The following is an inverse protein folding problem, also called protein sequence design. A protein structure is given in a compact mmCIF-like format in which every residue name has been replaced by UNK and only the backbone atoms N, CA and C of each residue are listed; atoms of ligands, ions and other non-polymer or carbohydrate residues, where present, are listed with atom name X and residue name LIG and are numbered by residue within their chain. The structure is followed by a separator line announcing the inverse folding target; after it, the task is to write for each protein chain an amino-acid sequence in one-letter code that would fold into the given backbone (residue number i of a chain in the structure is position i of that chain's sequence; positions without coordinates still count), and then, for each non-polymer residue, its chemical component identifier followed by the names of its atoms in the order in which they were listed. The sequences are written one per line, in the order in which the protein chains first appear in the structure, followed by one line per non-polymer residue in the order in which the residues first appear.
data_IF_128508117997
#
_entry.id   IF_128508117997
#
_cell.length_a   1.000
_cell.length_b   1.000
_cell.length_c   1.000
_cell.angle_alpha   90.00
_cell.angle_beta   90.00
_cell.angle_gamma   90.00
#
_symmetry.space_group_name_H-M   'P 1'
#
loop_
_entity.id
_entity.type
_entity.pdbx_description
1 polymer ?
#
# COMPACT_ATOMS: atom_id res chain seq x y z
N UNK A 1 -12.82 -5.29 -31.56
CA UNK A 1 -12.01 -5.79 -30.81
C UNK A 1 -11.81 -5.43 -29.70
N UNK A 2 -10.88 -3.74 -29.50
CA UNK A 2 -10.12 -3.58 -28.05
C UNK A 2 -11.45 -3.03 -27.84
N UNK A 3 -12.66 -2.49 -27.82
CA UNK A 3 -13.38 -1.51 -27.38
C UNK A 3 -14.60 -3.02 -26.41
N UNK A 4 -14.49 -4.11 -27.36
CA UNK A 4 -15.05 -4.85 -26.30
C UNK A 4 -14.39 -5.51 -25.70
N UNK A 5 -13.05 -5.22 -25.43
CA UNK A 5 -11.68 -5.83 -24.07
C UNK A 5 -12.23 -4.84 -22.92
N UNK A 6 -12.24 -3.61 -23.37
CA UNK A 6 -12.28 -2.61 -22.57
C UNK A 6 -13.35 -2.65 -21.75
N UNK A 7 -14.52 -2.94 -22.40
CA UNK A 7 -15.71 -3.52 -21.57
C UNK A 7 -15.90 -4.66 -20.83
N UNK A 8 -15.54 -5.46 -20.84
CA UNK A 8 -14.69 -6.65 -20.51
C UNK A 8 -13.95 -6.16 -18.84
N UNK A 9 -13.72 -4.99 -19.15
CA UNK A 9 -12.31 -5.14 -17.55
C UNK A 9 -10.80 -5.29 -18.22
N UNK A 10 -10.72 -5.33 -18.99
CA UNK A 10 -8.88 -6.11 -19.93
C UNK A 10 -8.95 -4.04 -20.09
N UNK A 11 -7.52 -3.93 -19.17
CA UNK A 11 -7.02 -2.58 -20.13
C UNK A 11 -5.69 -2.68 -20.83
N UNK A 12 -4.70 -1.78 -21.33
CA UNK A 12 -3.73 -2.08 -22.37
C UNK A 12 -3.11 -1.22 -21.78
N UNK A 13 -0.98 -1.91 -21.41
CA UNK A 13 -0.15 -0.70 -20.79
C UNK A 13 0.44 -0.37 -21.81
N UNK A 14 0.58 1.03 -21.77
CA UNK A 14 1.55 1.45 -22.50
C UNK A 14 2.88 1.79 -21.56
N UNK A 15 4.08 1.43 -21.76
CA UNK A 15 5.30 1.51 -21.17
C UNK A 15 6.26 2.27 -21.94
N UNK A 16 6.26 3.59 -21.02
CA UNK A 16 6.99 4.93 -21.73
C UNK A 16 8.47 4.72 -21.70
N UNK A 17 9.24 3.27 -20.47
CA UNK A 17 10.65 3.60 -20.20
C UNK A 17 11.60 3.35 -21.76
N UNK A 18 10.69 2.70 -22.62
CA UNK A 18 12.01 2.29 -23.97
C UNK A 18 11.80 3.94 -24.52
N UNK A 19 11.04 4.98 -24.85
CA UNK A 19 11.11 6.14 -25.28
C UNK A 19 11.76 7.43 -24.82
N UNK A 20 12.00 6.89 -23.08
CA UNK A 20 12.99 8.13 -22.72
C UNK A 20 14.20 7.64 -21.87
N UNK A 21 14.32 6.17 -21.82
CA UNK A 21 15.66 5.83 -21.47
C UNK A 21 16.96 5.63 -22.29
N UNK A 22 16.67 6.28 -23.76
CA UNK A 22 17.82 6.07 -24.52
C UNK A 22 18.41 4.81 -24.75
N UNK A 23 16.99 3.76 -25.56
CA UNK A 23 16.77 2.43 -25.86
C UNK A 23 17.39 2.77 -27.32
N UNK A 24 17.64 3.64 -27.93
CA UNK A 24 17.67 4.06 -29.46
C UNK A 24 16.60 4.84 -30.04
N UNK A 25 17.15 5.49 -31.39
CA UNK A 25 16.10 6.22 -31.86
C UNK A 25 14.69 5.27 -32.27
N UNK A 26 15.08 3.90 -33.20
CA UNK A 26 14.07 3.08 -33.25
C UNK A 26 12.99 2.68 -32.19
N UNK A 27 13.62 2.19 -30.92
CA UNK A 27 12.56 2.16 -30.08
C UNK A 27 11.33 3.18 -29.54
N UNK A 28 11.83 4.35 -29.56
CA UNK A 28 11.25 5.71 -29.52
C UNK A 28 10.95 5.93 -30.84
N UNK A 29 10.73 5.75 -32.33
CA UNK A 29 10.20 5.73 -32.99
C UNK A 29 8.69 4.57 -33.08
N UNK A 30 9.23 3.06 -32.57
CA UNK A 30 8.05 2.35 -32.93
C UNK A 30 6.99 2.30 -31.32
N UNK A 31 7.65 2.80 -29.90
CA UNK A 31 6.95 3.31 -29.16
C UNK A 31 5.88 4.28 -29.67
N UNK A 32 6.31 5.59 -29.91
CA UNK A 32 5.14 6.26 -30.42
C UNK A 32 4.41 5.70 -31.22
N UNK A 33 4.62 5.30 -32.54
CA UNK A 33 3.86 4.83 -33.60
C UNK A 33 2.74 3.80 -32.61
N UNK A 34 3.10 2.78 -32.20
CA UNK A 34 2.38 1.81 -31.76
C UNK A 34 1.56 2.55 -30.64
N UNK A 35 1.81 3.70 -29.94
CA UNK A 35 1.07 4.17 -29.15
C UNK A 35 -0.28 5.13 -29.35
N UNK A 36 0.25 5.65 -30.28
CA UNK A 36 -0.78 6.44 -31.40
C UNK A 36 -1.84 5.56 -32.27
N UNK A 37 -1.45 4.04 -32.61
CA UNK A 37 -2.18 3.39 -33.00
C UNK A 37 -3.09 2.69 -32.02
N UNK A 38 -2.70 2.58 -30.98
CA UNK A 38 -3.53 1.99 -29.74
C UNK A 38 -4.59 2.92 -29.30
N UNK A 39 -4.11 4.38 -29.13
CA UNK A 39 -4.99 5.29 -28.62
C UNK A 39 -6.02 5.23 -29.88
N UNK A 40 -5.98 4.97 -31.23
CA UNK A 40 -6.87 5.70 -32.06
C UNK A 40 -8.00 4.06 -31.71
N UNK A 41 -7.22 2.91 -31.68
CA UNK A 41 -7.91 1.32 -31.54
C UNK A 41 -9.05 1.60 -30.23
N UNK A 42 -8.69 2.46 -29.39
CA UNK A 42 -9.15 2.22 -27.78
C UNK A 42 -10.25 3.43 -27.93
N UNK A 43 -9.92 4.58 -28.80
CA UNK A 43 -10.50 6.00 -28.93
C UNK A 43 -10.25 6.29 -27.34
N UNK A 44 -9.01 6.52 -26.71
CA UNK A 44 -7.96 6.76 -25.54
C UNK A 44 -8.41 6.05 -24.62
N UNK A 45 -9.60 5.40 -24.31
CA UNK A 45 -10.22 4.50 -22.81
C UNK A 45 -9.52 3.03 -22.79
N UNK A 46 -9.25 2.72 -21.15
CA UNK A 46 -8.36 1.87 -21.00
C UNK A 46 -7.27 1.27 -21.00
N UNK A 47 -7.00 2.58 -21.09
CA UNK A 47 -5.16 2.67 -21.25
C UNK A 47 -4.19 2.79 -20.11
N UNK A 48 -3.18 2.10 -19.63
CA UNK A 48 -2.59 2.10 -18.47
C UNK A 48 -0.96 2.97 -18.83
N UNK A 49 -0.67 4.14 -18.69
CA UNK A 49 0.96 4.26 -18.80
C UNK A 49 1.27 4.19 -16.98
N UNK A 50 2.78 2.94 -17.79
CA UNK A 50 3.90 3.00 -17.02
C UNK A 50 5.24 3.31 -17.37
N UNK A 51 5.82 3.15 -16.63
CA UNK A 51 7.48 3.72 -16.64
C UNK A 51 8.31 2.20 -16.67
N UNK A 52 8.19 1.14 -16.31
CA UNK A 52 9.24 -0.11 -15.87
C UNK A 52 10.70 0.19 -15.98
N UNK A 53 10.24 1.26 -14.47
CA UNK A 53 11.98 1.95 -14.42
C UNK A 53 12.59 0.56 -13.36
N UNK A 54 14.23 0.61 -14.25
CA UNK A 54 14.70 -0.62 -13.08
C UNK A 54 16.14 0.80 -12.29
N UNK A 55 15.61 1.84 -12.63
CA UNK A 55 16.04 2.77 -11.71
C UNK A 55 15.52 4.12 -11.26
N UNK A 56 16.06 4.31 -10.14
CA UNK A 56 14.89 5.89 -9.84
C UNK A 56 14.73 7.12 -10.39
N UNK A 57 16.14 7.15 -11.39
CA UNK A 57 16.67 8.31 -12.19
C UNK A 57 15.30 8.03 -13.56
N UNK A 58 15.11 7.04 -14.12
CA UNK A 58 14.22 6.58 -14.92
C UNK A 58 12.99 7.17 -14.64
N UNK A 59 12.09 6.97 -13.54
CA UNK A 59 11.09 7.69 -13.08
C UNK A 59 10.33 9.25 -13.80
N UNK A 60 9.67 9.36 -14.00
CA UNK A 60 9.05 10.98 -14.59
C UNK A 60 7.67 11.16 -13.09
N UNK A 61 7.72 12.92 -12.87
CA UNK A 61 6.93 13.19 -12.62
C UNK A 61 5.49 12.94 -12.83
N UNK A 62 4.15 12.58 -12.24
CA UNK A 62 2.81 12.10 -12.81
C UNK A 62 2.51 13.24 -14.25
N UNK A 63 2.56 14.60 -13.88
CA UNK A 63 2.48 15.30 -15.04
C UNK A 63 3.04 15.22 -15.90
N UNK A 64 4.60 14.98 -16.18
CA UNK A 64 5.24 14.79 -17.11
C UNK A 64 5.05 14.04 -18.10
N UNK A 65 4.16 12.66 -17.45
CA UNK A 65 3.91 11.40 -17.86
C UNK A 65 2.58 12.12 -18.75
N UNK A 66 1.52 12.29 -17.93
CA UNK A 66 0.62 13.10 -18.82
C UNK A 66 0.62 13.43 -19.93
N UNK A 67 1.96 15.00 -19.89
CA UNK A 67 2.30 15.76 -21.54
C UNK A 67 2.49 14.65 -22.05
N UNK A 68 3.38 13.91 -22.14
CA UNK A 68 3.96 12.53 -22.55
C UNK A 68 2.73 11.92 -23.58
N UNK A 69 1.91 11.13 -23.00
CA UNK A 69 0.52 10.90 -22.83
C UNK A 69 0.17 11.96 -24.41
N UNK A 70 0.00 12.89 -24.12
CA UNK A 70 -1.01 13.71 -25.07
C UNK A 70 0.31 14.61 -26.34
N UNK A 71 1.15 13.94 -25.96
CA UNK A 71 2.37 14.12 -27.51
C UNK A 71 1.80 13.00 -28.33
N UNK A 72 1.20 11.61 -28.00
CA UNK A 72 0.76 10.43 -28.36
C UNK A 72 -0.73 10.58 -29.23
N UNK A 73 -1.42 11.57 -28.78
CA UNK A 73 -2.63 11.97 -28.70
C UNK A 73 -3.11 11.61 -28.29
N UNK A 74 -3.08 11.60 -26.88
CA UNK A 74 -4.37 11.69 -25.46
C UNK A 74 -4.37 13.07 -25.15
N UNK A 75 -5.99 13.21 -24.43
CA UNK A 75 -6.27 14.66 -24.23
C UNK A 75 -5.49 14.83 -22.34
N UNK A 76 -5.53 15.43 -21.82
CA UNK A 76 -4.87 15.79 -20.48
C UNK A 76 -5.77 14.83 -19.41
N UNK A 77 -7.33 14.85 -19.61
CA UNK A 77 -8.20 14.21 -18.89
C UNK A 77 -8.05 13.05 -18.81
N UNK A 78 -7.61 12.16 -20.49
CA UNK A 78 -7.27 11.05 -20.52
C UNK A 78 -6.38 10.37 -20.14
N UNK A 79 -5.04 11.26 -19.97
CA UNK A 79 -3.58 10.90 -19.66
C UNK A 79 -3.88 10.93 -17.94
N UNK A 80 -4.41 11.44 -17.53
CA UNK A 80 -4.64 11.67 -16.17
C UNK A 80 -5.59 10.22 -15.57
N UNK A 81 -6.37 10.03 -16.24
CA UNK A 81 -7.09 8.70 -16.13
C UNK A 81 -6.08 7.53 -16.49
N UNK A 82 -5.43 7.49 -16.99
CA UNK A 82 -4.58 6.30 -17.53
C UNK A 82 -3.62 5.87 -16.12
N UNK A 83 -2.75 7.37 -15.50
CA UNK A 83 -2.14 6.85 -15.08
C UNK A 83 -2.64 6.93 -12.70
N UNK A 84 -3.88 7.08 -12.92
CA UNK A 84 -4.30 7.41 -11.84
C UNK A 84 -5.95 6.48 -11.88
N UNK A 85 -6.86 6.20 -12.73
CA UNK A 85 -7.99 5.55 -12.62
C UNK A 85 -8.40 4.28 -12.85
N UNK A 86 -7.82 4.20 -13.90
CA UNK A 86 -7.51 2.96 -14.66
C UNK A 86 -6.46 1.68 -14.25
N UNK A 87 -5.31 2.19 -13.28
CA UNK A 87 -4.43 1.25 -12.20
C UNK A 87 -5.71 0.80 -11.56
N UNK A 88 -6.05 1.53 -10.55
CA UNK A 88 -6.95 1.02 -9.78
C UNK A 88 -8.27 0.10 -9.93
N UNK A 89 -9.11 0.69 -11.35
CA UNK A 89 -9.81 -0.61 -11.71
C UNK A 89 -9.36 -1.68 -12.35
N UNK A 90 -8.20 -1.67 -12.65
CA UNK A 90 -7.52 -3.09 -12.82
C UNK A 90 -7.25 -4.19 -10.68
N UNK A 91 -6.46 -3.43 -10.62
CA UNK A 91 -6.44 -3.89 -9.17
C UNK A 91 -7.58 -3.99 -8.61
N UNK A 92 -8.85 -2.94 -8.51
CA UNK A 92 -10.03 -3.65 -7.95
C UNK A 92 -10.62 -4.88 -8.72
N UNK A 93 -10.80 -4.73 -9.79
CA UNK A 93 -11.38 -6.29 -10.55
C UNK A 93 -10.78 -7.16 -10.02
N UNK A 94 -8.89 -7.45 -9.95
CA UNK A 94 -8.13 -8.30 -9.39
C UNK A 94 -8.48 -8.41 -8.13
N UNK A 95 -8.83 -7.96 -7.42
CA UNK A 95 -9.52 -8.19 -5.84
C UNK A 95 -10.50 -8.88 -5.67
N UNK A 96 -11.61 -8.55 -6.49
CA UNK A 96 -13.28 -8.83 -6.90
C UNK A 96 -12.94 -10.42 -7.04
N UNK A 97 -11.90 -10.44 -8.22
CA UNK A 97 -11.49 -11.84 -8.68
C UNK A 97 -11.21 -12.77 -7.96
N UNK A 98 -10.44 -12.51 -6.75
CA UNK A 98 -9.23 -13.18 -6.00
C UNK A 98 -10.25 -13.36 -4.08
N UNK A 99 -11.16 -12.42 -4.16
CA UNK A 99 -11.82 -12.94 -2.76
C UNK A 99 -13.32 -12.49 -2.95
N UNK A 100 -13.55 -12.96 -3.65
CA UNK A 100 -15.23 -12.80 -3.43
C UNK A 100 -15.68 -13.95 -4.60
N UNK A 101 -16.77 -14.22 -3.75
CA UNK A 101 -17.51 -15.49 -4.72
C UNK A 101 -18.38 -14.99 -5.76
N UNK A 102 -17.86 -15.32 -6.94
CA UNK A 102 -18.11 -15.06 -8.60
C UNK A 102 -18.07 -13.70 -8.79
N UNK A 103 -17.53 -12.71 -8.45
CA UNK A 103 -17.98 -10.85 -8.44
C UNK A 103 -18.94 -10.46 -7.74
N UNK A 104 -19.45 -11.45 -6.57
CA UNK A 104 -20.73 -11.16 -6.68
C UNK A 104 -20.67 -10.20 -4.71
N UNK A 105 -20.27 -11.87 -4.08
CA UNK A 105 -19.91 -11.26 -2.62
C UNK A 105 -18.73 -11.12 -2.05
N UNK A 106 -18.67 -10.27 -2.08
CA UNK A 106 -16.82 -9.94 -1.05
C UNK A 106 -17.30 -9.57 0.36
N UNK A 107 -16.15 -11.05 0.97
CA UNK A 107 -16.38 -11.30 2.87
C UNK A 107 -14.96 -10.24 3.44
N UNK A 108 -15.48 -8.94 3.51
CA UNK A 108 -14.97 -8.58 4.15
C UNK A 108 -14.88 -9.23 5.85
N UNK A 109 -13.86 -9.83 5.81
CA UNK A 109 -13.54 -10.48 7.86
C UNK A 109 -13.26 -9.22 7.96
N UNK A 110 -14.07 -8.72 9.24
CA UNK A 110 -14.17 -7.79 10.47
C UNK A 110 -12.84 -7.93 11.24
N UNK A 111 -12.48 -9.04 11.35
CA UNK A 111 -11.39 -9.10 12.06
C UNK A 111 -12.08 -9.49 13.77
N UNK A 112 -12.34 -11.18 13.62
CA UNK A 112 -12.55 -11.74 15.44
C UNK A 112 -11.44 -11.27 15.57
N UNK A 113 -11.21 -10.18 16.86
CA UNK A 113 -10.11 -10.19 17.62
C UNK A 113 -10.29 -11.75 18.46
N UNK A 114 -9.31 -12.53 17.54
CA UNK A 114 -8.99 -14.04 18.21
C UNK A 114 -8.30 -13.84 19.80
N UNK A 115 -9.16 -13.72 20.59
CA UNK A 115 -8.63 -13.70 22.45
C UNK A 115 -8.14 -15.13 22.42
N UNK A 116 -6.65 -15.04 22.20
CA UNK A 116 -5.99 -16.49 22.05
C UNK A 116 -6.25 -16.76 23.98
N UNK A 117 -7.02 -17.91 24.16
CA UNK A 117 -6.73 -18.14 25.46
C UNK A 117 -5.70 -19.25 25.51
N UNK A 118 -4.84 -18.90 26.73
CA UNK A 118 -3.39 -19.50 26.86
C UNK A 118 -3.66 -20.59 27.24
N UNK A 119 -3.85 -22.01 26.35
CA UNK A 119 -3.71 -23.25 26.34
C UNK A 119 -2.35 -23.43 27.13
N UNK A 120 -2.08 -23.68 28.64
CA UNK A 120 -1.48 -24.08 29.57
C UNK A 120 -0.72 -25.24 28.79
N UNK A 121 0.36 -25.83 28.46
CA UNK A 121 1.38 -26.87 28.57
C UNK A 121 2.25 -26.88 29.42
N UNK A 122 2.26 -27.99 30.72
CA UNK A 122 3.04 -28.20 31.40
C UNK A 122 4.06 -28.87 30.76
N UNK A 123 5.86 -28.77 31.26
CA UNK A 123 6.64 -29.68 30.62
C UNK A 123 8.22 -29.15 30.89
N UNK A 124 8.19 -29.63 31.96
CA UNK A 124 9.86 -28.95 32.83
C UNK A 124 11.26 -28.43 32.00
N UNK A 125 11.81 -27.86 31.85
CA UNK A 125 13.21 -27.49 32.48
C UNK A 125 14.01 -28.20 31.29
N UNK A 126 14.98 -26.96 30.71
CA UNK A 126 16.83 -27.28 30.68
C UNK A 126 17.15 -25.65 30.95
N UNK A 127 17.54 -25.22 31.99
CA UNK A 127 18.39 -24.01 32.66
C UNK A 127 19.59 -23.78 31.59
N UNK A 128 19.71 -22.56 30.71
CA UNK A 128 21.10 -21.91 31.14
C UNK A 128 21.15 -20.53 30.87
N UNK A 129 21.50 -19.69 32.10
CA UNK A 129 21.38 -18.30 32.29
C UNK A 129 23.38 -17.67 31.96
N UNK A 130 22.80 -16.63 31.54
CA UNK A 130 23.91 -15.52 31.65
C UNK A 130 24.05 -14.63 30.73
N UNK A 131 23.15 -13.26 30.41
CA UNK A 131 23.93 -11.90 30.39
C UNK A 131 24.92 -11.23 29.81
N UNK A 132 24.50 -10.32 28.86
CA UNK A 132 24.00 -9.40 29.44
C UNK A 132 23.89 -8.45 28.22
N UNK A 133 23.75 -6.77 28.61
CA UNK A 133 22.64 -6.08 27.89
C UNK A 133 23.87 -5.36 27.06
N UNK A 134 22.86 -4.27 25.91
CA UNK A 134 23.19 -3.25 25.56
C UNK A 134 21.85 -2.66 24.89
N UNK A 135 21.10 -1.78 24.92
CA UNK A 135 20.39 -0.88 24.10
C UNK A 135 21.35 0.08 23.61
N UNK A 136 20.45 0.16 22.56
CA UNK A 136 21.00 1.96 22.12
C UNK A 136 19.35 2.64 21.27
N UNK A 137 18.50 3.19 21.84
CA UNK A 137 17.19 3.56 21.20
C UNK A 137 17.67 4.55 20.82
N UNK A 138 17.30 4.86 19.21
CA UNK A 138 16.81 6.43 18.88
C UNK A 138 15.56 6.29 18.17
N UNK A 139 14.10 5.99 18.70
CA UNK A 139 12.81 7.19 17.93
C UNK A 139 12.75 8.58 18.12
N UNK A 140 13.50 9.39 16.89
CA UNK A 140 12.84 10.92 17.54
C UNK A 140 11.66 11.06 17.03
N UNK A 141 10.89 11.41 17.73
CA UNK A 141 9.51 12.33 17.91
C UNK A 141 9.44 13.13 17.14
N UNK A 142 8.69 13.10 16.11
CA UNK A 142 8.16 14.30 15.33
C UNK A 142 6.92 14.53 15.90
N UNK A 143 6.39 15.51 16.39
CA UNK A 143 5.43 16.42 16.37
C UNK A 143 4.96 16.84 15.69
N UNK A 144 3.12 16.75 14.94
CA UNK A 144 2.46 17.61 14.47
C UNK A 144 1.35 17.09 15.34
N UNK A 145 0.97 18.87 15.45
CA UNK A 145 0.21 19.24 17.21
C UNK A 145 -1.49 18.66 17.02
N UNK A 146 -1.71 18.35 17.89
CA UNK A 146 -3.03 18.94 18.63
C UNK A 146 -3.34 19.81 19.83
N UNK A 147 -3.45 20.73 19.63
CA UNK A 147 -3.97 21.44 21.22
C UNK A 147 -5.81 20.96 21.66
N UNK A 148 -5.94 21.31 22.81
CA UNK A 148 -6.39 19.94 23.74
C UNK A 148 -7.57 20.02 24.45
N UNK A 149 -8.54 18.85 24.52
CA UNK A 149 -9.29 18.59 24.90
C UNK A 149 -9.16 17.18 26.18
N UNK A 150 -9.64 16.74 27.14
CA UNK A 150 -9.69 15.45 27.82
C UNK A 150 -8.62 14.93 28.25
N UNK A 151 -8.50 14.73 29.94
CA UNK A 151 -7.98 14.36 30.79
C UNK A 151 -7.20 12.68 30.32
N UNK A 152 -6.11 12.80 29.71
CA UNK A 152 -5.26 11.98 29.74
C UNK A 152 -4.48 11.62 31.87
N UNK A 153 -4.74 10.02 31.97
CA UNK A 153 -4.19 9.49 32.82
C UNK A 153 -3.02 9.21 32.70
N UNK A 154 -1.95 9.52 32.83
CA UNK A 154 -0.66 9.09 32.62
C UNK A 154 -0.54 7.90 33.05
N UNK A 155 0.06 6.51 32.52
CA UNK A 155 -0.06 5.46 32.65
C UNK A 155 1.52 4.96 34.13
N UNK A 156 0.58 4.39 34.73
CA UNK A 156 1.49 4.30 36.31
C UNK A 156 2.84 3.36 35.84
N UNK A 157 3.83 4.04 36.65
CA UNK A 157 4.92 3.42 36.93
C UNK A 157 4.91 1.59 37.17
N UNK A 158 5.74 0.66 36.41
CA UNK A 158 5.38 -0.52 37.29
C UNK A 158 5.91 -0.55 38.51
N UNK A 159 6.65 0.19 38.82
CA UNK A 159 6.97 0.43 40.38
C UNK A 159 5.86 1.22 41.48
N UNK A 160 5.04 1.86 41.02
CA UNK A 160 3.58 2.29 41.91
C UNK A 160 3.02 1.24 41.70
N UNK A 161 2.38 0.96 40.83
CA UNK A 161 1.38 -0.13 40.23
C UNK A 161 1.92 -1.21 41.48
N UNK A 162 3.27 -2.41 41.63
CA UNK A 162 3.67 -2.88 42.49
C UNK A 162 3.62 -2.37 43.76
N UNK A 163 4.12 -0.90 44.09
CA UNK A 163 3.10 -0.40 45.62
C UNK A 163 2.21 -0.55 45.92
N UNK A 164 1.06 -0.42 45.15
CA UNK A 164 -0.40 0.36 45.03
C UNK A 164 -0.90 -1.23 45.28
N UNK A 165 -0.67 -2.54 44.30
CA UNK A 165 -0.80 -4.07 44.33
C UNK A 165 -0.35 -4.37 45.84
N UNK A 166 0.85 -4.39 46.85
CA UNK A 166 1.00 -4.54 47.63
C UNK A 166 0.06 -3.45 49.13
N UNK A 167 0.02 -2.68 49.03
CA UNK A 167 -0.65 -1.80 49.98
C UNK A 167 -2.16 -2.99 50.10
N UNK A 168 -2.78 -2.51 48.31
CA UNK A 168 -4.15 -3.16 48.80
C UNK A 168 -4.35 -5.06 49.50
N UNK A 169 -2.88 -5.62 49.23
CA UNK A 169 -2.96 -6.86 49.75
C UNK A 169 -2.39 -6.85 51.34
N UNK A 170 -2.05 -5.91 51.80
CA UNK A 170 -1.77 -5.70 53.25
C UNK A 170 -3.02 -4.92 54.03
N UNK A 171 -3.84 -4.24 53.02
CA UNK A 171 -5.42 -3.90 53.73
C UNK A 171 -6.27 -4.71 53.84
N UNK A 172 -6.54 -5.67 52.16
CA UNK A 172 -7.12 -7.01 52.68
C UNK A 172 -6.85 -8.61 52.85
N UNK A 173 -5.54 -8.12 54.05
CA UNK A 173 -4.65 -9.14 55.05
C UNK A 173 -5.25 -8.83 56.72
N UNK A 174 -5.97 -7.16 56.86
CA UNK A 174 -6.01 -6.84 57.96
C UNK A 174 -7.32 -6.54 58.35
N UNK A 175 -8.70 -7.05 57.78
CA UNK A 175 -10.11 -7.82 58.62
C UNK A 175 -10.40 -8.99 58.57
#
# INVERSE_FOLDING_TARGET
MASAAISRGVRFEICYGPGVTGSGLDARRNLIGNAMSLIRATRGRGIIVSSEARRALAVRAPWDVINLACVWGLSQERGKEAICEEARKVVALAKLKRTSWRGIIDIVDGGDTVVKADAKTDGSAKSQAKDDAKADGLKRKASVGSEPTGEEEKPLSKREMKRRAKKARLEAAGA
#
